data_IF_483855384820
#
_entry.id   IF_483855384820
#
_cell.length_a   1.000
_cell.length_b   1.000
_cell.length_c   1.000
_cell.angle_alpha   90.00
_cell.angle_beta   90.00
_cell.angle_gamma   90.00
#
_symmetry.space_group_name_H-M   'P 1'
#
loop_
_entity.id
_entity.type
_entity.pdbx_description
1 polymer ?
#
# COMPACT_ATOMS: atom_id res chain seq x y z
N UNK A 1 -28.77 12.75 3.15
CA UNK A 1 -27.58 13.05 3.71
C UNK A 1 -27.68 12.59 5.05
N UNK A 2 -27.62 11.80 5.88
CA UNK A 2 -27.97 11.90 7.55
C UNK A 2 -26.51 12.19 8.07
N UNK A 3 -26.55 13.53 8.93
CA UNK A 3 -25.49 14.14 9.78
C UNK A 3 -25.39 13.22 10.94
N UNK A 4 -24.52 12.30 11.20
CA UNK A 4 -24.84 11.58 12.50
C UNK A 4 -23.00 11.92 12.70
N UNK A 5 -23.28 13.10 14.02
CA UNK A 5 -21.94 13.14 14.68
C UNK A 5 -22.40 12.82 16.23
N UNK A 6 -21.22 11.82 16.94
CA UNK A 6 -20.84 11.12 17.92
C UNK A 6 -19.76 11.49 18.40
N UNK A 7 -19.59 12.43 19.55
CA UNK A 7 -18.70 12.32 20.92
C UNK A 7 -18.40 11.20 21.39
N UNK A 8 -17.35 10.65 21.13
CA UNK A 8 -17.02 9.29 21.61
C UNK A 8 -15.68 9.45 22.50
N UNK A 9 -15.65 8.65 23.63
CA UNK A 9 -14.02 8.43 24.44
C UNK A 9 -14.40 6.92 24.95
N UNK A 10 -12.89 6.39 24.71
CA UNK A 10 -12.61 5.36 24.70
C UNK A 10 -11.14 5.16 25.20
N UNK A 11 -10.92 3.60 26.51
CA UNK A 11 -9.03 3.44 26.50
C UNK A 11 -9.78 1.94 25.99
N UNK A 12 -8.21 2.41 25.54
CA UNK A 12 -8.30 0.94 24.61
C UNK A 12 -6.51 0.48 25.10
N UNK A 13 -6.31 -0.64 25.53
CA UNK A 13 -5.51 -1.67 25.57
C UNK A 13 -5.30 -2.76 24.73
N UNK A 14 -4.02 -2.71 24.64
CA UNK A 14 -3.95 -3.91 23.75
C UNK A 14 -3.00 -5.02 24.41
N UNK A 15 -3.21 -6.26 24.47
CA UNK A 15 -2.13 -7.35 25.23
C UNK A 15 -1.11 -7.76 24.82
N UNK A 16 -0.30 -7.60 24.99
CA UNK A 16 1.13 -8.39 24.49
C UNK A 16 1.16 -9.91 24.51
N UNK A 17 1.39 -10.39 23.43
CA UNK A 17 1.43 -12.02 23.17
C UNK A 17 2.32 -12.54 24.27
N UNK A 18 1.98 -13.60 25.20
CA UNK A 18 2.97 -14.63 26.01
C UNK A 18 3.89 -15.37 24.56
N UNK A 19 5.39 -15.47 25.16
CA UNK A 19 5.93 -16.22 24.40
C UNK A 19 5.56 -17.81 24.04
N UNK A 20 4.55 -18.40 25.37
CA UNK A 20 4.29 -19.55 24.87
C UNK A 20 2.97 -19.03 23.86
N UNK A 21 1.85 -18.66 23.60
CA UNK A 21 1.35 -18.49 22.42
C UNK A 21 1.71 -17.98 20.79
N UNK A 22 3.02 -17.04 21.16
CA UNK A 22 3.42 -17.15 20.06
C UNK A 22 4.25 -18.57 19.76
N UNK A 23 5.15 -19.04 20.35
CA UNK A 23 5.54 -21.03 19.87
C UNK A 23 4.40 -21.66 19.43
N UNK A 24 3.05 -21.51 20.38
CA UNK A 24 1.87 -22.15 19.56
C UNK A 24 1.54 -21.96 18.43
N UNK A 25 1.64 -20.72 18.12
CA UNK A 25 0.96 -20.39 16.60
C UNK A 25 2.56 -20.72 15.31
N UNK A 26 3.73 -20.29 16.07
CA UNK A 26 4.89 -21.23 15.29
C UNK A 26 4.75 -22.41 15.07
N UNK A 27 4.11 -23.50 15.91
CA UNK A 27 3.70 -24.51 15.58
C UNK A 27 2.74 -25.48 14.75
N UNK A 28 1.62 -23.99 14.58
CA UNK A 28 0.45 -24.12 14.23
C UNK A 28 1.02 -23.40 12.68
N UNK A 29 1.49 -22.95 12.09
CA UNK A 29 2.03 -22.32 11.08
C UNK A 29 2.83 -23.57 10.19
N UNK A 30 3.44 -24.48 11.05
CA UNK A 30 4.55 -25.05 10.65
C UNK A 30 3.77 -26.41 10.48
N UNK A 31 2.78 -26.59 11.02
CA UNK A 31 1.91 -27.70 10.78
C UNK A 31 1.44 -27.63 9.17
N UNK A 32 0.80 -26.09 8.70
CA UNK A 32 0.42 -25.57 7.68
C UNK A 32 1.41 -25.96 7.05
N UNK A 33 2.45 -25.57 7.07
CA UNK A 33 3.58 -25.63 6.14
C UNK A 33 3.78 -27.04 5.52
N UNK A 34 3.61 -27.60 6.59
CA UNK A 34 3.72 -29.29 5.97
C UNK A 34 2.84 -29.85 5.10
N UNK A 35 2.02 -29.29 5.22
CA UNK A 35 0.57 -29.63 4.54
C UNK A 35 0.26 -28.86 2.81
N UNK A 36 1.29 -27.81 3.03
CA UNK A 36 1.35 -27.22 1.78
C UNK A 36 2.31 -27.72 0.83
N UNK A 37 3.60 -28.36 1.36
CA UNK A 37 4.69 -28.87 1.09
C UNK A 37 4.00 -30.24 0.51
N UNK A 38 3.17 -30.93 1.11
CA UNK A 38 2.55 -32.17 1.17
C UNK A 38 1.78 -32.46 -0.24
N UNK A 39 1.50 -31.16 -0.36
CA UNK A 39 0.39 -31.17 -1.83
C UNK A 39 -1.43 -31.10 -1.17
N UNK A 40 -1.24 -31.28 0.05
CA UNK A 40 -2.60 -31.08 0.37
C UNK A 40 -3.67 -30.01 0.36
N UNK A 41 -3.15 -29.15 0.22
CA UNK A 41 -3.78 -27.55 0.39
C UNK A 41 -3.11 -26.60 -0.37
N UNK A 42 -3.30 -25.86 -1.33
CA UNK A 42 -2.55 -24.50 -2.04
C UNK A 42 -1.80 -23.89 -0.92
N UNK A 43 -0.69 -23.10 -0.80
CA UNK A 43 -1.03 -21.86 -0.28
C UNK A 43 -1.78 -21.01 -0.11
N UNK A 44 -2.41 -20.38 -0.78
CA UNK A 44 -4.17 -19.88 -1.33
C UNK A 44 -5.25 -20.08 -0.30
N UNK A 45 -5.51 -21.44 -0.62
CA UNK A 45 -6.19 -21.96 0.34
C UNK A 45 -5.95 -21.84 1.77
N UNK A 46 -4.93 -22.27 2.08
CA UNK A 46 -4.14 -21.80 3.72
C UNK A 46 -4.33 -21.12 3.96
N UNK A 47 -3.85 -19.87 3.25
CA UNK A 47 -4.05 -18.13 3.74
C UNK A 47 -5.12 -17.92 3.86
N UNK A 48 -6.08 -18.07 3.20
CA UNK A 48 -7.55 -17.29 3.05
C UNK A 48 -8.12 -18.20 4.59
N UNK A 49 -8.12 -19.44 5.21
CA UNK A 49 -8.53 -19.88 6.00
C UNK A 49 -7.80 -19.57 7.55
N UNK A 50 -6.93 -19.27 7.30
CA UNK A 50 -5.85 -19.22 8.70
C UNK A 50 -5.44 -17.65 9.03
N UNK A 51 -5.09 -16.71 8.07
CA UNK A 51 -4.61 -15.49 7.84
C UNK A 51 -5.78 -14.39 9.02
N UNK A 52 -5.19 -13.99 9.88
CA UNK A 52 -5.85 -12.85 10.41
C UNK A 52 -6.00 -11.17 10.05
N UNK A 53 -4.75 -11.13 8.54
CA UNK A 53 -4.74 -10.18 8.10
C UNK A 53 -6.02 -9.91 7.19
N UNK A 54 -7.47 -9.02 7.69
CA UNK A 54 -8.27 -9.15 6.39
C UNK A 54 -8.20 -8.79 5.52
N UNK A 55 -6.89 -7.60 5.08
CA UNK A 55 -6.58 -7.57 3.54
C UNK A 55 -6.43 -8.59 2.79
N UNK A 56 -5.41 -9.43 3.49
CA UNK A 56 -5.18 -10.33 2.85
C UNK A 56 -6.14 -11.62 2.50
N UNK A 57 -7.01 -11.67 3.02
CA UNK A 57 -8.27 -12.56 3.04
C UNK A 57 -8.97 -11.95 1.52
N UNK A 58 -9.00 -10.84 1.37
CA UNK A 58 -10.15 -10.63 0.02
C UNK A 58 -9.54 -10.11 -1.10
N UNK A 59 -7.83 -10.41 -0.94
CA UNK A 59 -7.18 -9.45 -1.95
C UNK A 59 -6.09 -10.83 -2.85
N UNK A 60 -6.19 -11.96 -2.19
CA UNK A 60 -5.27 -13.11 -2.10
C UNK A 60 -4.23 -13.38 -1.61
N UNK A 61 -3.67 -13.89 -0.90
CA UNK A 61 -2.84 -13.68 0.55
C UNK A 61 -1.23 -13.42 -0.35
N UNK A 62 -1.00 -12.09 -0.68
CA UNK A 62 -0.09 -10.94 -1.61
C UNK A 62 -0.16 -10.10 -1.05
N UNK A 63 1.10 -10.10 -0.41
CA UNK A 63 1.58 -8.37 -0.41
C UNK A 63 1.66 -7.58 -1.38
N UNK A 64 0.72 -6.36 -1.33
CA UNK A 64 0.61 -5.45 -2.42
C UNK A 64 1.20 -4.31 -2.15
N UNK A 65 1.78 -3.57 -3.33
CA UNK A 65 2.38 -2.55 -3.54
C UNK A 65 1.77 -1.30 -2.95
N UNK A 66 2.26 -0.05 -2.80
CA UNK A 66 1.29 0.60 -2.95
C UNK A 66 0.07 1.56 -4.05
N UNK A 67 0.82 0.79 -5.24
CA UNK A 67 0.12 1.32 -6.62
C UNK A 67 -0.89 -0.27 -6.93
N UNK A 68 -0.63 -0.46 -5.44
CA UNK A 68 -2.20 -2.06 -5.68
C UNK A 68 -1.68 -3.37 -6.28
N UNK A 69 -0.31 -3.11 -6.87
CA UNK A 69 0.51 -4.10 -7.52
C UNK A 69 0.91 -5.15 -6.81
N UNK A 70 0.89 -6.65 -7.48
CA UNK A 70 1.39 -7.70 -6.79
C UNK A 70 2.49 -7.48 -6.84
N UNK A 71 3.53 -6.62 -7.54
CA UNK A 71 5.00 -6.34 -8.19
C UNK A 71 5.00 -5.68 -7.06
N UNK A 72 6.18 -5.95 -5.96
CA UNK A 72 6.28 -5.10 -4.49
C UNK A 72 8.10 -4.77 -4.88
N UNK A 73 8.23 -4.04 -4.80
CA UNK A 73 9.38 -3.51 -4.55
C UNK A 73 10.25 -3.44 -3.47
N UNK A 74 11.71 -3.86 -3.25
CA UNK A 74 12.74 -4.24 -2.63
C UNK A 74 12.26 -3.07 -1.25
N UNK A 75 11.90 -2.05 -1.52
CA UNK A 75 12.01 -0.98 -0.83
C UNK A 75 10.56 -0.59 -0.15
N UNK A 76 9.54 -1.39 -0.45
CA UNK A 76 8.43 -1.55 0.24
C UNK A 76 8.48 -2.44 0.82
N UNK A 77 9.36 -3.58 1.25
CA UNK A 77 9.83 -4.65 1.96
C UNK A 77 10.26 -4.33 3.48
N UNK A 78 9.65 -5.41 4.45
CA UNK A 78 10.79 -5.10 6.21
C UNK A 78 11.91 -5.53 5.61
N UNK A 79 12.99 -5.54 6.22
CA UNK A 79 14.04 -5.57 6.62
C UNK A 79 14.26 -7.20 6.71
N UNK A 80 13.89 -7.43 7.45
CA UNK A 80 14.05 -9.19 7.52
C UNK A 80 13.69 -10.16 7.01
N UNK A 81 12.11 -9.49 6.05
CA UNK A 81 11.77 -10.12 4.86
C UNK A 81 12.69 -10.22 3.64
N UNK A 82 13.62 -9.06 3.75
CA UNK A 82 14.37 -8.93 2.53
C UNK A 82 15.48 -9.73 2.92
N UNK A 83 15.92 -9.66 3.65
CA UNK A 83 17.09 -10.95 4.16
C UNK A 83 16.40 -12.44 4.26
N UNK A 84 14.96 -12.84 4.27
CA UNK A 84 14.70 -13.79 4.44
C UNK A 84 14.76 -14.09 2.76
N UNK A 85 13.90 -13.22 1.56
CA UNK A 85 13.90 -13.49 0.57
C UNK A 85 15.23 -13.81 -0.13
N UNK A 86 16.41 -12.90 -0.02
CA UNK A 86 17.55 -13.20 -0.28
C UNK A 86 18.75 -14.38 -0.17
N UNK A 87 17.93 -15.48 0.54
CA UNK A 87 18.33 -16.44 0.74
C UNK A 87 17.22 -17.99 0.56
N UNK A 88 16.42 -17.16 -0.04
CA UNK A 88 14.97 -18.32 -0.56
C UNK A 88 14.92 -18.37 -1.87
N UNK A 89 15.26 -19.56 -2.85
CA UNK A 89 14.67 -19.31 -3.79
C UNK A 89 13.34 -19.23 -4.76
N UNK A 90 12.63 -18.87 -6.05
CA UNK A 90 11.19 -18.46 -6.18
C UNK A 90 10.82 -19.66 -6.32
N UNK A 91 9.54 -20.10 -6.14
CA UNK A 91 8.83 -21.01 -5.50
C UNK A 91 9.10 -21.70 -4.21
N UNK A 92 9.76 -21.38 -3.56
CA UNK A 92 10.16 -22.00 -1.93
C UNK A 92 9.06 -21.04 -0.79
N UNK A 93 8.72 -21.76 0.22
CA UNK A 93 7.93 -21.40 1.40
C UNK A 93 8.80 -21.23 2.32
N UNK A 94 8.71 -20.16 3.08
CA UNK A 94 9.57 -19.47 4.43
C UNK A 94 9.42 -20.72 5.41
N UNK A 95 10.17 -20.68 6.50
CA UNK A 95 9.91 -21.06 7.80
C UNK A 95 8.73 -20.09 8.61
N UNK A 96 8.33 -20.80 9.68
CA UNK A 96 7.11 -19.50 10.23
C UNK A 96 8.55 -18.61 11.25
N UNK A 97 8.41 -17.34 10.79
CA UNK A 97 9.27 -16.39 11.12
C UNK A 97 8.32 -15.04 12.62
N UNK A 98 8.62 -15.50 13.47
CA UNK A 98 8.16 -13.95 14.14
C UNK A 98 8.63 -12.81 13.77
N UNK A 99 7.62 -11.87 13.51
CA UNK A 99 8.11 -10.28 13.30
C UNK A 99 6.88 -9.70 13.86
N UNK A 100 7.37 -7.99 14.07
CA UNK A 100 6.55 -7.14 14.51
C UNK A 100 5.96 -6.33 13.67
N UNK A 101 5.02 -6.52 13.17
CA UNK A 101 4.09 -4.97 12.33
C UNK A 101 3.25 -3.99 13.28
N UNK A 102 3.87 -3.34 13.03
CA UNK A 102 3.18 -1.70 13.90
C UNK A 102 3.16 -1.98 15.43
N UNK A 103 3.98 -2.49 15.92
CA UNK A 103 4.10 -2.73 17.62
C UNK A 103 3.35 -4.08 18.07
N UNK A 104 3.06 -5.04 17.16
CA UNK A 104 1.96 -6.25 17.53
C UNK A 104 3.27 -6.84 17.41
N UNK A 105 3.47 -8.09 17.88
CA UNK A 105 4.36 -9.54 17.33
C UNK A 105 3.19 -10.47 16.74
N UNK A 106 3.94 -10.41 15.39
CA UNK A 106 2.78 -11.79 14.42
C UNK A 106 3.54 -12.67 13.97
N UNK A 107 3.17 -13.50 13.47
CA UNK A 107 4.07 -14.84 12.88
C UNK A 107 3.65 -15.10 11.39
N UNK A 108 4.44 -14.93 10.32
CA UNK A 108 4.10 -15.46 9.30
C UNK A 108 4.75 -16.36 8.85
N UNK A 109 4.91 -16.88 7.63
CA UNK A 109 5.36 -17.87 6.60
C UNK A 109 4.81 -17.11 5.31
N UNK A 110 6.04 -16.76 4.35
CA UNK A 110 6.46 -16.11 2.86
C UNK A 110 6.16 -17.44 1.96
N UNK A 111 5.20 -16.86 0.79
CA UNK A 111 5.54 -17.90 -0.50
C UNK A 111 6.75 -16.98 -1.77
N UNK A 112 7.65 -17.20 -1.74
CA UNK A 112 8.38 -16.63 -2.70
C UNK A 112 7.78 -16.68 -4.14
N UNK A 113 6.97 -16.29 -4.80
CA UNK A 113 6.38 -16.72 -5.73
C UNK A 113 7.00 -16.60 -7.07
N UNK A 114 7.43 -15.23 -7.11
CA UNK A 114 8.28 -14.70 -8.53
C UNK A 114 9.46 -13.39 -8.30
N UNK A 115 9.84 -13.60 -8.92
CA UNK A 115 11.34 -12.26 -8.81
C UNK A 115 11.55 -11.71 -10.58
N UNK A 116 11.31 -10.59 -10.66
CA UNK A 116 11.36 -9.64 -11.78
C UNK A 116 13.15 -9.48 -11.60
N UNK A 117 13.82 -9.04 -13.11
CA UNK A 117 15.29 -8.70 -12.98
C UNK A 117 15.13 -7.80 -13.08
N UNK A 118 16.10 -6.74 -12.29
CA UNK A 118 16.29 -5.18 -12.78
C UNK A 118 16.28 -4.97 -14.57
N UNK A 119 14.94 -3.97 -14.71
CA UNK A 119 15.11 -3.87 -15.77
C UNK A 119 14.53 -2.38 -16.42
N UNK A 120 14.79 -2.12 -17.66
CA UNK A 120 14.03 -0.75 -17.67
C UNK A 120 12.65 -0.66 -17.90
N UNK A 121 12.13 0.36 -17.36
CA UNK A 121 10.43 0.42 -16.96
C UNK A 121 9.82 0.26 -18.42
N UNK A 122 8.97 -1.02 -18.47
CA UNK A 122 8.34 -1.50 -19.86
C UNK A 122 6.73 -1.97 -19.27
N UNK A 123 6.27 -1.47 -20.64
CA UNK A 123 4.49 -1.45 -20.36
C UNK A 123 4.24 -3.59 -20.34
N UNK A 124 4.96 -4.23 -20.40
CA UNK A 124 4.34 -5.60 -19.80
C UNK A 124 4.17 -6.05 -18.51
N UNK A 125 5.56 -5.41 -17.95
CA UNK A 125 5.80 -5.74 -15.82
C UNK A 125 5.79 -4.29 -15.19
N UNK A 126 5.68 -3.12 -15.71
CA UNK A 126 5.19 -1.90 -15.07
C UNK A 126 4.08 -0.81 -15.46
N UNK A 127 2.79 -2.19 -15.86
CA UNK A 127 1.83 -1.42 -16.68
C UNK A 127 0.97 -0.43 -15.48
N UNK A 128 0.76 -1.01 -14.53
CA UNK A 128 0.36 -0.43 -12.86
C UNK A 128 0.88 0.74 -12.53
N UNK A 129 2.37 1.09 -12.33
CA UNK A 129 2.92 2.24 -12.39
C UNK A 129 2.93 3.41 -13.27
N UNK A 130 2.97 2.59 -14.35
CA UNK A 130 2.67 3.92 -15.46
C UNK A 130 1.54 4.05 -15.66
N UNK A 131 0.39 3.45 -15.56
CA UNK A 131 -0.99 3.91 -15.99
C UNK A 131 -1.37 4.99 -14.77
N UNK A 132 -0.74 4.54 -13.38
CA UNK A 132 -0.87 5.77 -12.27
C UNK A 132 -0.42 7.00 -12.38
N UNK A 133 1.09 6.60 -13.12
CA UNK A 133 1.74 7.78 -13.80
C UNK A 133 0.96 9.16 -14.54
N UNK A 134 0.68 8.02 -15.20
CA UNK A 134 -0.20 8.70 -16.46
C UNK A 134 -1.60 9.32 -16.24
N UNK A 135 -2.65 8.48 -15.18
CA UNK A 135 -3.77 9.30 -14.60
C UNK A 135 -3.29 10.45 -13.77
N UNK A 136 -2.25 10.49 -12.72
CA UNK A 136 -2.16 11.57 -12.03
C UNK A 136 -1.72 12.68 -12.89
N UNK A 137 -1.04 12.77 -14.24
CA UNK A 137 -0.78 13.58 -14.99
C UNK A 137 -2.10 13.84 -15.41
N UNK A 138 -3.10 13.44 -16.14
CA UNK A 138 -4.34 13.82 -16.58
C UNK A 138 -4.89 14.11 -15.75
N UNK A 139 -4.90 14.02 -14.74
CA UNK A 139 -5.76 14.76 -13.72
C UNK A 139 -5.70 16.11 -12.91
N UNK A 140 -4.32 16.64 -13.53
CA UNK A 140 -3.56 17.22 -12.97
C UNK A 140 -3.91 18.41 -14.23
N UNK A 141 -3.54 18.05 -15.15
CA UNK A 141 -3.41 18.64 -16.85
C UNK A 141 -5.50 19.20 -16.47
N UNK A 142 -6.20 18.27 -16.49
CA UNK A 142 -7.59 18.56 -15.87
C UNK A 142 -8.05 19.31 -15.13
N UNK A 143 -7.65 19.53 -13.85
CA UNK A 143 -7.25 20.48 -13.18
C UNK A 143 -6.55 21.77 -13.21
N UNK A 144 -5.72 21.90 -12.88
CA UNK A 144 -5.43 22.77 -14.65
C UNK A 144 -5.96 23.69 -15.13
N UNK A 145 -6.64 22.89 -16.46
CA UNK A 145 -7.71 23.72 -17.34
C UNK A 145 -8.85 23.93 -16.33
N UNK A 146 -9.70 23.37 -15.52
CA UNK A 146 -10.66 23.75 -14.35
C UNK A 146 -10.38 24.95 -13.64
N UNK A 147 -9.41 25.17 -13.62
CA UNK A 147 -8.99 26.10 -12.51
C UNK A 147 -8.90 27.60 -13.51
N UNK A 148 -7.90 27.10 -14.06
CA UNK A 148 -7.82 28.43 -15.53
C UNK A 148 -9.95 28.45 -15.90
N UNK A 149 -10.35 28.33 -15.82
CA UNK A 149 -11.72 28.20 -16.38
C UNK A 149 -12.67 28.85 -15.53
N UNK A 150 -12.34 28.75 -13.65
CA UNK A 150 -13.04 28.83 -12.60
C UNK A 150 -12.68 30.14 -11.74
N UNK A 151 -10.96 30.30 -11.95
CA UNK A 151 -10.48 31.42 -11.61
C UNK A 151 -10.75 32.63 -11.78
N UNK A 152 -11.50 33.37 -13.30
CA UNK A 152 -11.83 34.33 -13.55
C UNK A 152 -13.61 34.53 -13.13
N UNK A 153 -14.10 33.93 -12.52
CA UNK A 153 -15.74 33.99 -11.85
C UNK A 153 -15.27 34.00 -10.60
N UNK A 154 -14.10 34.29 -9.73
CA UNK A 154 -14.47 34.44 -8.53
C UNK A 154 -13.50 35.45 -8.18
N UNK A 155 -13.95 36.69 -6.81
CA UNK A 155 -13.20 37.36 -6.56
C UNK A 155 -12.01 37.20 -5.84
N UNK A 156 -10.41 36.95 -6.14
CA UNK A 156 -9.50 36.96 -5.61
C UNK A 156 -8.63 38.24 -4.95
N UNK A 157 -8.14 38.20 -4.08
CA UNK A 157 -7.70 38.84 -2.69
C UNK A 157 -6.14 38.23 -2.62
N UNK A 158 -5.17 38.52 -3.15
CA UNK A 158 -3.94 38.18 -3.38
C UNK A 158 -2.99 39.00 -2.38
N UNK A 159 -2.54 38.39 -0.61
CA UNK A 159 -1.60 38.86 -0.27
C UNK A 159 -0.51 39.47 -0.86
N UNK A 160 0.33 40.62 -0.15
CA UNK A 160 1.31 41.15 -0.89
C UNK A 160 3.08 40.23 -1.12
N UNK A 161 3.23 39.45 0.13
CA UNK A 161 3.97 38.62 0.04
C UNK A 161 3.86 37.59 -0.88
N UNK A 162 3.15 37.29 -1.16
CA UNK A 162 2.56 35.84 -2.17
C UNK A 162 2.78 36.28 -3.68
N UNK A 163 2.69 37.63 -3.74
CA UNK A 163 3.39 37.81 -5.27
C UNK A 163 4.22 37.41 -6.20
N UNK A 164 5.30 36.68 -4.87
CA UNK A 164 6.51 36.23 -5.71
C UNK A 164 6.46 34.75 -5.88
N UNK A 165 5.63 34.11 -5.82
CA UNK A 165 4.87 32.37 -6.29
C UNK A 165 4.63 32.39 -7.78
N UNK A 166 5.23 32.15 -8.90
CA UNK A 166 4.89 32.32 -9.94
C UNK A 166 3.73 31.23 -10.38
N UNK A 167 3.67 30.49 -9.53
CA UNK A 167 2.11 29.71 -9.78
C UNK A 167 0.87 30.62 -9.29
N UNK A 168 0.92 31.91 -7.91
CA UNK A 168 -0.04 32.61 -7.69
C UNK A 168 -0.10 33.65 -8.55
N UNK A 169 0.65 33.85 -9.38
CA UNK A 169 0.77 34.78 -10.59
C UNK A 169 0.50 34.54 -11.94
N UNK A 170 0.25 33.14 -12.54
CA UNK A 170 -0.40 32.51 -13.16
C UNK A 170 -1.95 32.71 -12.76
N UNK A 171 -2.45 32.46 -11.63
CA UNK A 171 -4.43 32.77 -10.96
C UNK A 171 -4.29 34.19 -11.06
N UNK A 172 -3.48 34.87 -10.92
CA UNK A 172 -3.68 36.49 -11.06
C UNK A 172 -4.24 36.84 -11.57
N UNK A 173 -3.31 36.64 -13.24
CA UNK A 173 -3.53 37.12 -14.00
C UNK A 173 -4.88 36.38 -15.09
N UNK A 174 -5.26 35.66 -14.87
CA UNK A 174 -5.94 34.61 -15.38
C UNK A 174 -7.54 35.26 -14.60
N UNK A 175 -7.57 35.88 -12.98
CA UNK A 175 -8.65 36.30 -12.98
C UNK A 175 -8.45 37.82 -13.32
N UNK A 176 -7.59 38.53 -13.61
CA UNK A 176 -7.85 39.72 -14.10
C UNK A 176 -8.41 39.52 -15.93
N UNK A 177 -8.54 38.81 -16.25
CA UNK A 177 -8.55 38.42 -18.13
C UNK A 177 -10.46 39.10 -17.78
N UNK A 178 -10.91 38.68 -17.13
CA UNK A 178 -12.41 38.87 -17.18
C UNK A 178 -13.53 39.75 -16.37
N UNK A 179 -12.41 40.83 -15.73
CA UNK A 179 -12.98 42.07 -15.40
C UNK A 179 -12.78 43.17 -16.65
N UNK A 180 -14.02 42.78 -17.50
CA UNK A 180 -14.74 43.95 -17.99
C UNK A 180 -15.82 43.11 -19.19
#
# INVERSE_FOLDING_TARGET
RNGDDAIVRHILRIPIPTDEEIKQTVNKLDTIRARILAGTNSFSEAAIKNTEDESAKFQGPCILGRDGSSFVTIDQLDKDLVLMLSKMKVGEYSQPVVYEESGKKAVRIVYYKSRTEPHVLNLRDDYSRISQAALEEKKQIELEKWLMKRIPTYYLMIAEDMKGCDQVKKWAEASAKKAF
#
